data_IF_534683184381
#
_entry.id   IF_534683184381
#
_cell.length_a   1.000
_cell.length_b   1.000
_cell.length_c   1.000
_cell.angle_alpha   90.00
_cell.angle_beta   90.00
_cell.angle_gamma   90.00
#
_symmetry.space_group_name_H-M   'P 1'
#
loop_
_entity.id
_entity.type
_entity.pdbx_description
1 polymer ?
#
# COMPACT_ATOMS: atom_id res chain seq x y z
N UNK A 1 25.81 7.75 -23.89
CA UNK A 1 26.58 9.09 -24.26
C UNK A 1 27.70 8.64 -24.14
N UNK A 2 28.09 8.48 -22.26
CA UNK A 2 29.42 9.33 -21.68
C UNK A 2 30.48 8.34 -22.43
N UNK A 3 30.33 7.11 -22.96
CA UNK A 3 31.25 5.98 -23.81
C UNK A 3 31.74 6.88 -24.63
N UNK A 4 30.53 7.39 -26.05
CA UNK A 4 30.98 7.66 -26.93
C UNK A 4 31.80 9.12 -27.28
N UNK A 5 31.07 10.11 -26.11
CA UNK A 5 32.17 11.24 -25.94
C UNK A 5 34.13 10.96 -25.63
N UNK A 6 34.45 9.63 -24.61
CA UNK A 6 35.66 9.56 -24.42
C UNK A 6 36.44 8.78 -26.11
N UNK A 7 35.68 8.06 -26.54
CA UNK A 7 35.85 7.63 -27.71
C UNK A 7 36.31 8.72 -28.67
N UNK A 8 35.57 9.48 -29.02
CA UNK A 8 35.34 10.92 -29.74
C UNK A 8 36.80 11.67 -29.49
N UNK A 9 36.76 11.52 -28.08
CA UNK A 9 37.71 12.16 -27.31
C UNK A 9 39.35 11.91 -27.43
N UNK A 10 39.04 10.79 -27.15
CA UNK A 10 40.40 9.96 -27.83
C UNK A 10 41.06 9.88 -29.57
N UNK A 11 40.38 9.87 -30.08
CA UNK A 11 40.41 10.23 -31.62
C UNK A 11 40.52 11.28 -32.19
N UNK A 12 40.19 12.41 -31.17
CA UNK A 12 40.65 14.10 -31.08
C UNK A 12 42.08 14.01 -31.15
N UNK A 13 42.34 14.04 -29.72
CA UNK A 13 43.71 13.63 -29.74
C UNK A 13 44.60 12.99 -30.32
N UNK A 14 44.51 11.66 -31.03
CA UNK A 14 44.69 11.08 -32.01
C UNK A 14 45.50 11.98 -33.24
N UNK A 15 44.45 12.87 -34.12
CA UNK A 15 44.16 13.97 -34.57
C UNK A 15 45.27 15.13 -34.89
N UNK A 16 44.82 15.48 -33.47
CA UNK A 16 46.23 17.03 -32.89
C UNK A 16 47.16 16.08 -33.10
N UNK A 17 47.63 14.80 -32.21
CA UNK A 17 48.79 14.77 -32.30
C UNK A 17 49.36 14.23 -33.55
N UNK A 18 49.34 13.90 -34.84
CA UNK A 18 49.21 13.72 -36.06
C UNK A 18 49.24 14.95 -36.79
N UNK A 19 48.44 15.76 -36.27
CA UNK A 19 48.58 17.27 -37.13
C UNK A 19 49.99 18.40 -36.97
N UNK A 20 50.45 17.76 -36.14
CA UNK A 20 52.15 18.12 -35.74
C UNK A 20 52.71 17.78 -36.12
N UNK A 21 53.06 16.75 -37.08
CA UNK A 21 53.90 16.59 -37.64
C UNK A 21 54.44 17.80 -39.06
N UNK A 22 55.75 18.02 -38.86
CA UNK A 22 55.89 19.11 -40.32
C UNK A 22 56.10 18.76 -41.58
N UNK A 23 55.45 19.00 -42.82
CA UNK A 23 55.63 18.45 -43.77
C UNK A 23 56.98 19.00 -44.47
N UNK A 24 57.68 18.54 -44.36
CA UNK A 24 58.55 18.60 -45.33
C UNK A 24 58.93 17.98 -46.48
N UNK A 25 58.60 18.56 -47.43
CA UNK A 25 58.01 18.54 -49.44
C UNK A 25 59.63 17.92 -49.38
N UNK A 26 59.39 16.77 -50.05
CA UNK A 26 60.51 16.29 -51.07
C UNK A 26 59.51 15.41 -52.06
N UNK A 27 60.09 15.67 -53.37
CA UNK A 27 58.93 15.03 -54.37
C UNK A 27 59.77 12.87 -54.43
N UNK A 28 58.74 12.90 -54.80
CA UNK A 28 59.04 11.09 -55.59
C UNK A 28 58.15 10.68 -55.37
N UNK A 29 57.63 9.89 -56.64
CA UNK A 29 57.01 8.68 -57.25
C UNK A 29 56.76 7.64 -56.13
N UNK A 30 54.99 7.26 -56.38
CA UNK A 30 54.46 5.75 -55.96
C UNK A 30 54.94 5.65 -54.82
N UNK A 31 54.43 5.99 -53.23
CA UNK A 31 54.39 5.39 -52.20
C UNK A 31 53.45 5.22 -51.25
N UNK A 32 52.16 6.08 -52.02
CA UNK A 32 51.02 6.60 -50.88
C UNK A 32 50.72 5.05 -50.91
N UNK A 33 50.23 4.19 -51.77
CA UNK A 33 50.09 2.42 -50.67
C UNK A 33 50.41 1.69 -49.69
N UNK A 34 52.10 1.85 -50.11
CA UNK A 34 52.99 1.02 -48.78
C UNK A 34 52.71 1.98 -47.38
N UNK A 35 52.56 3.59 -47.51
CA UNK A 35 52.83 4.16 -46.45
C UNK A 35 51.33 3.81 -45.66
N UNK A 36 50.33 4.03 -46.58
CA UNK A 36 49.11 3.95 -45.84
C UNK A 36 48.59 2.57 -44.88
N UNK A 37 49.55 0.98 -45.78
CA UNK A 37 49.31 0.37 -45.10
C UNK A 37 50.11 -0.34 -43.67
N UNK A 38 51.45 0.51 -44.24
CA UNK A 38 52.00 0.09 -42.39
C UNK A 38 51.47 1.33 -41.22
N UNK A 39 51.17 2.72 -41.84
CA UNK A 39 50.25 3.01 -40.86
C UNK A 39 48.84 2.81 -39.98
N UNK A 40 47.92 2.14 -41.15
CA UNK A 40 47.48 0.88 -41.14
C UNK A 40 47.37 -0.16 -39.57
N UNK A 41 48.24 -0.48 -40.33
CA UNK A 41 49.04 -2.20 -39.23
C UNK A 41 49.44 -1.04 -37.65
N UNK A 42 50.21 -0.26 -37.84
CA UNK A 42 50.58 0.36 -36.60
C UNK A 42 49.61 1.13 -35.70
N UNK A 43 48.51 1.39 -36.61
CA UNK A 43 47.86 1.74 -35.91
C UNK A 43 46.83 0.21 -35.43
N UNK A 44 46.28 -0.58 -35.99
CA UNK A 44 45.74 -1.83 -35.18
C UNK A 44 46.86 -2.28 -33.77
N UNK A 45 48.28 -2.45 -34.23
CA UNK A 45 48.74 -3.13 -33.23
C UNK A 45 48.61 -2.31 -31.58
N UNK A 46 48.78 -0.83 -31.92
CA UNK A 46 48.71 0.47 -30.89
C UNK A 46 46.95 0.12 -30.13
N UNK A 47 45.82 0.14 -31.03
CA UNK A 47 44.30 -0.18 -30.63
C UNK A 47 44.27 -1.85 -29.58
N UNK A 48 45.34 -2.79 -30.34
CA UNK A 48 45.44 -4.14 -29.71
C UNK A 48 46.07 -3.82 -28.74
N UNK A 49 47.08 -3.24 -28.52
CA UNK A 49 47.82 -3.18 -27.08
C UNK A 49 47.06 -2.60 -26.29
N UNK A 50 46.75 -1.05 -26.34
CA UNK A 50 45.52 -0.55 -25.54
C UNK A 50 44.25 -1.33 -24.49
N UNK A 51 44.17 -2.21 -25.32
CA UNK A 51 43.43 -2.98 -25.80
C UNK A 51 43.18 -4.19 -24.62
N UNK A 52 44.26 -4.87 -24.57
CA UNK A 52 44.48 -5.55 -23.77
C UNK A 52 45.37 -5.28 -22.22
N UNK A 53 46.07 -3.89 -22.35
CA UNK A 53 46.08 -3.22 -21.46
C UNK A 53 44.69 -3.03 -20.54
N UNK A 54 43.74 -2.67 -20.99
CA UNK A 54 42.74 -1.96 -20.49
C UNK A 54 41.94 -3.41 -19.55
N UNK A 55 42.16 -4.51 -20.34
CA UNK A 55 41.53 -5.73 -19.79
C UNK A 55 42.32 -6.43 -19.00
N UNK A 56 43.70 -6.37 -18.82
CA UNK A 56 44.51 -6.92 -17.71
C UNK A 56 44.12 -6.15 -16.58
N UNK A 57 44.25 -4.75 -16.86
CA UNK A 57 43.71 -3.94 -15.65
C UNK A 57 42.14 -4.24 -15.08
N UNK A 58 41.25 -4.23 -15.64
CA UNK A 58 39.66 -5.11 -15.50
C UNK A 58 40.13 -6.26 -15.10
N UNK A 59 40.84 -6.84 -15.61
CA UNK A 59 41.05 -8.55 -14.72
C UNK A 59 41.46 -8.23 -13.47
N UNK A 60 42.89 -7.74 -13.14
CA UNK A 60 43.29 -7.34 -11.65
C UNK A 60 42.18 -7.16 -10.92
N UNK A 61 41.84 -5.84 -11.03
CA UNK A 61 40.82 -5.85 -10.03
C UNK A 61 39.83 -6.51 -9.87
N UNK A 62 38.73 -6.88 -11.46
CA UNK A 62 37.73 -8.28 -10.96
C UNK A 62 38.20 -9.16 -10.03
N UNK A 63 39.87 -9.62 -10.30
CA UNK A 63 40.13 -10.82 -9.41
C UNK A 63 40.61 -10.74 -7.77
N UNK A 64 40.81 -9.22 -7.45
CA UNK A 64 40.86 -8.66 -6.09
C UNK A 64 39.44 -8.98 -5.40
N UNK A 65 38.59 -8.43 -6.26
CA UNK A 65 36.97 -8.42 -5.39
C UNK A 65 36.47 -9.75 -5.58
N UNK A 66 37.16 -10.73 -6.44
CA UNK A 66 36.62 -11.92 -6.24
C UNK A 66 37.07 -12.59 -5.47
N UNK A 67 38.56 -12.74 -5.03
CA UNK A 67 38.99 -13.71 -4.06
C UNK A 67 38.60 -12.54 -2.49
N UNK A 68 38.37 -11.69 -2.43
CA UNK A 68 37.30 -10.94 -1.35
C UNK A 68 36.06 -11.87 -1.51
N UNK A 69 35.17 -11.44 -2.04
CA UNK A 69 34.07 -12.76 -2.13
C UNK A 69 33.93 -13.87 -1.52
N UNK A 70 34.94 -14.57 -2.16
CA UNK A 70 35.44 -15.94 -1.48
C UNK A 70 35.59 -16.51 -0.19
N UNK A 71 36.32 -15.15 -0.01
CA UNK A 71 36.96 -14.97 1.73
C UNK A 71 35.49 -14.61 2.34
N UNK A 72 34.82 -14.21 2.63
CA UNK A 72 33.75 -13.31 2.95
C UNK A 72 32.50 -14.51 3.16
N UNK A 73 32.74 -14.80 1.57
CA UNK A 73 31.56 -16.59 1.64
C UNK A 73 32.09 -17.76 2.13
N UNK A 74 33.88 -17.87 2.83
CA UNK A 74 34.27 -18.45 3.69
C UNK A 74 34.21 -18.69 4.95
N UNK A 75 33.77 -16.94 5.19
CA UNK A 75 33.30 -16.37 6.38
C UNK A 75 32.16 -16.67 7.02
N UNK A 76 31.21 -17.07 5.79
CA UNK A 76 29.39 -17.37 6.29
C UNK A 76 28.97 -15.79 6.22
N UNK A 77 29.71 -14.51 5.33
CA UNK A 77 29.57 -13.33 5.59
C UNK A 77 28.81 -13.26 4.17
N UNK A 78 27.90 -14.44 3.74
CA UNK A 78 26.88 -13.95 2.59
C UNK A 78 26.53 -12.73 2.16
N UNK A 79 26.22 -12.17 2.69
CA UNK A 79 25.89 -10.42 2.43
C UNK A 79 26.45 -9.76 1.64
N UNK A 80 28.11 -9.86 2.57
CA UNK A 80 29.43 -9.45 2.06
C UNK A 80 29.69 -9.64 1.02
N UNK A 81 29.75 -10.99 0.59
CA UNK A 81 30.62 -12.13 -0.65
C UNK A 81 29.38 -11.45 -1.64
N UNK A 82 27.82 -10.99 -1.56
CA UNK A 82 27.15 -11.11 -2.68
C UNK A 82 27.62 -9.39 -3.10
N UNK A 83 28.10 -8.22 -1.83
CA UNK A 83 28.43 -7.33 -2.80
C UNK A 83 29.48 -7.49 -3.13
N UNK A 84 30.62 -8.37 -2.90
CA UNK A 84 31.86 -8.34 -3.83
C UNK A 84 32.04 -9.09 -5.24
N UNK A 85 31.09 -10.22 -5.11
CA UNK A 85 30.51 -10.89 -5.96
C UNK A 85 30.11 -9.58 -7.34
N UNK A 86 29.38 -9.21 -6.60
CA UNK A 86 28.46 -8.31 -7.76
C UNK A 86 29.58 -6.73 -7.91
N UNK A 87 30.11 -6.52 -7.66
CA UNK A 87 30.99 -5.49 -7.90
C UNK A 87 32.02 -6.33 -8.79
N UNK A 88 32.54 -7.51 -8.84
CA UNK A 88 33.50 -8.36 -9.65
C UNK A 88 32.60 -8.41 -11.31
N UNK A 89 31.51 -8.52 -11.12
CA UNK A 89 31.02 -9.14 -12.02
C UNK A 89 30.18 -8.27 -12.53
N UNK A 90 30.05 -6.99 -12.57
CA UNK A 90 30.09 -5.34 -12.84
C UNK A 90 30.97 -4.91 -13.56
N UNK A 91 32.34 -5.44 -13.32
CA UNK A 91 33.49 -5.23 -13.68
C UNK A 91 34.14 -5.93 -14.97
N UNK A 92 33.75 -6.94 -14.99
CA UNK A 92 34.01 -8.41 -15.90
C UNK A 92 32.87 -9.53 -15.79
N UNK A 93 31.85 -9.78 -16.54
CA UNK A 93 30.96 -10.55 -16.40
C UNK A 93 31.48 -11.81 -16.58
N UNK A 94 32.87 -11.71 -17.41
CA UNK A 94 33.22 -13.34 -17.93
C UNK A 94 34.45 -13.64 -16.97
N UNK A 95 34.79 -12.66 -16.02
CA UNK A 95 35.41 -13.22 -14.96
C UNK A 95 35.68 -14.53 -14.36
N UNK A 96 36.17 -15.75 -14.77
CA UNK A 96 36.12 -17.12 -13.90
C UNK A 96 34.43 -17.37 -14.21
N UNK A 97 34.26 -17.71 -13.30
CA UNK A 97 32.56 -18.11 -12.46
C UNK A 97 31.88 -17.36 -11.73
N UNK A 98 32.49 -16.10 -11.62
CA UNK A 98 31.82 -14.97 -10.83
C UNK A 98 30.33 -14.91 -10.98
N UNK A 99 29.55 -14.88 -12.21
CA UNK A 99 27.97 -15.00 -12.28
C UNK A 99 27.86 -16.62 -11.44
N UNK A 100 28.04 -17.36 -11.42
CA UNK A 100 27.55 -18.83 -10.97
C UNK A 100 27.93 -18.65 -9.18
N UNK A 101 29.13 -17.95 -8.37
CA UNK A 101 29.48 -17.90 -7.29
C UNK A 101 28.90 -16.40 -6.60
N UNK A 102 28.38 -15.59 -7.19
CA UNK A 102 27.06 -14.89 -6.84
C UNK A 102 25.94 -14.97 -6.77
N UNK A 103 25.00 -15.89 -7.90
CA UNK A 103 23.93 -16.76 -7.68
C UNK A 103 24.04 -17.43 -6.50
N UNK A 104 25.39 -17.99 -6.14
CA UNK A 104 25.44 -19.20 -5.04
C UNK A 104 25.17 -18.21 -3.63
N UNK A 105 25.75 -17.30 -3.34
CA UNK A 105 26.12 -16.09 -2.62
C UNK A 105 24.68 -15.68 -2.07
N UNK A 106 23.77 -15.02 -3.33
CA UNK A 106 22.54 -14.84 -3.03
C UNK A 106 21.77 -15.39 -2.54
N UNK A 107 21.62 -17.19 -2.81
CA UNK A 107 20.88 -18.05 -2.49
C UNK A 107 21.23 -18.39 -1.21
N UNK A 108 21.81 -18.60 -0.92
CA UNK A 108 22.63 -18.36 0.70
C UNK A 108 22.56 -17.38 1.33
N UNK A 109 22.84 -15.87 1.49
CA UNK A 109 22.39 -15.19 1.52
C UNK A 109 20.64 -14.90 1.91
N UNK A 110 19.66 -15.25 1.21
CA UNK A 110 18.11 -15.04 0.84
C UNK A 110 18.00 -16.42 2.16
N UNK A 111 18.52 -17.25 2.45
CA UNK A 111 18.24 -18.91 2.78
C UNK A 111 18.43 -17.85 4.80
N UNK A 112 19.96 -17.42 4.65
CA UNK A 112 20.17 -17.07 6.00
C UNK A 112 19.32 -16.20 6.50
N UNK A 113 18.86 -14.63 5.57
CA UNK A 113 17.94 -14.33 6.16
C UNK A 113 16.36 -14.34 6.13
N UNK A 114 15.79 -15.74 5.54
CA UNK A 114 14.47 -16.31 6.11
C UNK A 114 14.98 -17.28 7.46
N UNK A 115 15.97 -17.53 7.55
CA UNK A 115 16.31 -18.08 9.56
C UNK A 115 16.13 -17.11 9.93
N UNK A 116 16.60 -15.88 10.21
CA UNK A 116 17.09 -14.99 10.80
C UNK A 116 15.09 -14.25 10.96
N UNK A 117 15.08 -14.55 9.94
CA UNK A 117 13.76 -14.29 10.13
C UNK A 117 12.53 -14.88 11.17
N UNK A 118 12.93 -15.96 11.01
CA UNK A 118 12.09 -17.37 11.76
C UNK A 118 12.61 -17.20 12.86
N UNK A 119 13.40 -16.79 13.60
CA UNK A 119 14.03 -16.66 14.45
C UNK A 119 13.35 -15.66 15.38
N UNK A 120 13.65 -14.11 14.58
CA UNK A 120 12.93 -13.22 15.39
C UNK A 120 11.60 -13.16 15.27
N UNK A 121 10.58 -14.04 14.52
CA UNK A 121 9.20 -14.20 14.55
C UNK A 121 8.95 -15.17 15.84
N UNK A 122 9.91 -16.34 16.22
CA UNK A 122 9.49 -17.23 17.19
C UNK A 122 9.79 -16.69 18.63
N UNK A 123 10.72 -15.45 18.27
CA UNK A 123 10.82 -14.52 19.47
C UNK A 123 9.62 -13.12 19.85
N UNK A 124 8.83 -13.05 18.87
CA UNK A 124 7.30 -12.23 18.84
C UNK A 124 8.02 -10.69 18.92
N UNK A 125 8.90 -10.48 17.82
CA UNK A 125 9.95 -9.72 17.41
C UNK A 125 9.42 -9.50 15.66
N UNK A 126 8.18 -9.26 15.64
CA UNK A 126 7.31 -9.44 14.46
C UNK A 126 8.02 -8.34 13.10
N UNK A 127 7.92 -7.08 13.58
CA UNK A 127 8.27 -6.22 12.78
C UNK A 127 10.05 -6.66 12.60
N UNK A 128 10.65 -7.38 13.25
CA UNK A 128 12.56 -7.40 12.83
C UNK A 128 12.44 -9.07 11.85
N UNK A 129 11.52 -9.74 12.21
CA UNK A 129 11.38 -10.63 11.05
C UNK A 129 10.71 -10.15 10.24
N UNK A 130 9.74 -9.66 9.68
CA UNK A 130 9.49 -9.06 8.47
C UNK A 130 10.25 -8.40 7.49
N UNK A 131 11.46 -7.20 8.46
CA UNK A 131 12.62 -7.05 8.11
C UNK A 131 13.78 -7.95 7.28
N UNK A 132 13.51 -8.91 7.68
CA UNK A 132 14.83 -9.88 7.65
C UNK A 132 13.78 -11.09 6.55
N UNK A 133 12.89 -11.31 6.18
CA UNK A 133 12.07 -11.57 5.41
C UNK A 133 12.01 -10.98 3.50
N UNK A 134 11.50 -9.51 4.06
CA UNK A 134 12.28 -8.11 3.04
C UNK A 134 13.38 -8.49 2.37
N UNK A 135 14.42 -8.78 3.42
CA UNK A 135 16.01 -8.91 2.89
C UNK A 135 15.94 -10.28 2.36
N UNK A 136 15.27 -11.33 2.49
CA UNK A 136 15.72 -12.53 1.86
C UNK A 136 15.15 -12.02 0.30
N UNK A 137 14.08 -11.48 0.38
CA UNK A 137 13.39 -11.17 -1.24
C UNK A 137 14.16 -10.14 -2.05
N UNK A 138 14.99 -9.44 -1.37
CA UNK A 138 15.89 -8.54 -2.30
C UNK A 138 17.47 -9.77 -2.94
N UNK A 139 17.47 -10.66 -1.88
CA UNK A 139 18.59 -11.81 -2.94
C UNK A 139 17.91 -12.51 -3.65
N UNK A 140 16.81 -13.44 -2.91
CA UNK A 140 16.30 -14.28 -3.92
C UNK A 140 14.53 -13.57 -4.23
N UNK A 141 14.22 -12.71 -5.36
CA UNK A 141 13.19 -12.06 -5.50
C UNK A 141 12.24 -13.21 -5.97
N UNK A 142 12.54 -14.48 -6.54
CA UNK A 142 11.73 -15.58 -6.53
C UNK A 142 11.19 -16.44 -5.72
N UNK A 143 11.78 -16.11 -4.35
CA UNK A 143 11.54 -17.39 -3.06
C UNK A 143 9.96 -17.29 -2.66
N UNK A 144 9.33 -18.17 -2.94
CA UNK A 144 8.02 -18.48 -2.43
C UNK A 144 7.77 -18.82 -1.00
N UNK A 145 9.22 -19.21 -0.24
CA UNK A 145 8.70 -18.90 1.29
C UNK A 145 8.71 -17.92 1.81
N UNK A 146 10.20 -17.13 1.58
CA UNK A 146 9.86 -15.72 2.19
C UNK A 146 8.49 -15.03 1.85
N UNK A 147 7.57 -14.92 0.75
CA UNK A 147 6.68 -14.44 0.51
C UNK A 147 5.29 -15.09 1.45
N UNK A 148 5.24 -16.34 1.65
CA UNK A 148 4.81 -17.39 2.33
C UNK A 148 4.67 -16.81 3.73
N UNK A 149 5.89 -16.43 4.39
CA UNK A 149 6.38 -16.03 5.96
C UNK A 149 5.68 -14.49 5.89
N UNK A 150 6.00 -13.88 4.67
CA UNK A 150 5.41 -12.19 4.76
C UNK A 150 3.87 -12.51 5.13
N UNK A 151 3.55 -13.23 4.38
CA UNK A 151 1.39 -13.19 4.29
C UNK A 151 1.07 -13.81 5.33
N UNK A 152 1.74 -14.71 5.82
CA UNK A 152 1.47 -15.20 7.45
C UNK A 152 1.46 -13.90 8.42
N UNK A 153 2.73 -13.64 8.29
CA UNK A 153 3.46 -12.04 9.48
C UNK A 153 2.54 -11.16 9.46
N UNK A 154 2.04 -10.86 8.07
CA UNK A 154 1.02 -9.52 7.89
C UNK A 154 -0.11 -9.85 9.05
N UNK A 155 -0.92 -10.49 8.90
CA UNK A 155 -1.66 -10.63 9.49
C UNK A 155 -1.92 -10.58 11.25
N UNK A 156 -0.60 -11.10 11.58
CA UNK A 156 0.10 -11.30 13.01
C UNK A 156 0.15 -9.28 13.46
N UNK A 157 0.45 -8.65 12.64
CA UNK A 157 1.80 -7.15 12.31
C UNK A 157 0.23 -6.63 12.08
N UNK A 158 -0.96 -6.69 11.83
CA UNK A 158 -1.61 -5.89 11.29
C UNK A 158 -2.66 -5.52 13.12
N UNK A 159 -2.80 -6.96 13.29
CA UNK A 159 -3.08 -6.83 15.20
C UNK A 159 -2.30 -5.98 16.03
N UNK A 160 -0.83 -6.25 15.92
CA UNK A 160 0.29 -5.26 16.40
C UNK A 160 -0.20 -3.97 16.20
N UNK A 161 -0.56 -3.56 15.08
CA UNK A 161 -0.23 -2.30 15.01
C UNK A 161 -1.69 -1.87 15.45
N UNK A 162 -2.92 -2.38 14.97
CA UNK A 162 -4.13 -1.80 15.68
C UNK A 162 -4.50 -2.04 17.49
N UNK A 163 -3.69 -2.73 17.94
CA UNK A 163 -3.36 -2.46 19.60
C UNK A 163 -2.19 -1.17 20.12
N UNK A 164 -1.79 -1.11 18.94
CA UNK A 164 -0.38 0.09 19.19
C UNK A 164 -1.21 1.40 18.93
N UNK A 165 -1.83 1.39 17.92
CA UNK A 165 -2.81 2.53 17.58
C UNK A 165 -4.23 2.60 18.76
N UNK A 166 -4.64 1.91 19.62
CA UNK A 166 -5.72 1.61 20.50
C UNK A 166 -5.33 2.10 21.75
N UNK A 167 -3.85 1.76 21.77
CA UNK A 167 -3.18 2.54 22.88
C UNK A 167 -2.68 4.40 23.36
N UNK A 168 -2.86 4.27 22.15
CA UNK A 168 -2.49 6.01 21.41
C UNK A 168 -3.84 6.72 21.77
N UNK A 169 -4.86 6.10 21.07
CA UNK A 169 -6.20 6.16 20.88
C UNK A 169 -6.99 7.05 22.31
N UNK A 170 -6.57 5.63 23.03
CA UNK A 170 -6.57 5.86 24.89
C UNK A 170 -5.89 6.97 25.69
N UNK A 171 -4.93 7.35 25.36
CA UNK A 171 -4.46 8.66 25.99
C UNK A 171 -4.24 9.88 24.58
N UNK A 172 -5.69 9.78 23.53
CA UNK A 172 -5.84 11.08 22.67
C UNK A 172 -4.55 11.08 22.12
N UNK A 173 -3.63 10.44 21.63
CA UNK A 173 -2.33 10.57 20.90
C UNK A 173 -2.71 10.63 19.29
N UNK A 174 -3.75 11.24 18.85
CA UNK A 174 -3.86 10.79 17.62
C UNK A 174 -3.15 11.20 16.23
N UNK A 175 -2.39 11.45 16.17
CA UNK A 175 -1.11 11.68 15.13
C UNK A 175 -0.81 10.35 15.48
N UNK A 176 -0.17 9.37 16.38
CA UNK A 176 0.19 8.33 16.60
C UNK A 176 -0.37 6.91 16.58
N UNK A 177 -2.03 7.48 16.45
CA UNK A 177 -2.92 6.85 16.72
C UNK A 177 -2.92 6.40 15.17
N UNK A 178 -2.94 7.34 14.39
CA UNK A 178 -3.56 7.47 13.01
C UNK A 178 -2.15 6.76 12.10
N UNK A 179 -1.03 6.47 12.68
CA UNK A 179 0.34 6.09 11.71
C UNK A 179 -0.02 4.39 11.97
N UNK A 180 -0.32 3.90 13.02
CA UNK A 180 -0.48 2.75 13.42
C UNK A 180 -2.08 1.93 12.90
N UNK A 181 -3.06 2.84 12.85
CA UNK A 181 -4.23 2.07 12.17
C UNK A 181 -4.07 2.20 10.76
N UNK A 182 -3.43 3.11 10.15
CA UNK A 182 -3.21 3.11 9.07
C UNK A 182 -2.04 1.50 8.32
N UNK A 183 -1.08 1.51 9.28
CA UNK A 183 -0.57 0.18 8.85
C UNK A 183 -1.12 -1.16 9.14
N UNK A 184 -2.21 -1.02 10.11
CA UNK A 184 -3.45 -1.98 10.33
C UNK A 184 -3.92 -2.37 8.90
N UNK A 185 -4.93 -0.93 8.85
CA UNK A 185 -5.45 -1.13 7.44
C UNK A 185 -4.69 -1.20 6.12
N UNK A 186 -3.78 -0.89 5.91
CA UNK A 186 -3.03 -1.02 4.73
C UNK A 186 -2.84 -2.96 4.39
N UNK A 187 -2.41 -3.68 6.16
CA UNK A 187 -2.28 -5.24 5.95
C UNK A 187 -3.23 -5.80 6.22
N UNK A 188 -4.66 -5.01 6.24
CA UNK A 188 -5.62 -5.94 6.44
C UNK A 188 -6.63 -5.09 6.29
N UNK A 189 -6.92 -4.51 5.19
CA UNK A 189 -7.93 -3.81 5.10
C UNK A 189 -9.50 -4.46 5.13
N UNK A 190 -9.58 -5.74 4.66
CA UNK A 190 -11.14 -6.33 4.86
C UNK A 190 -11.45 -6.32 6.20
N UNK A 191 -10.46 -5.95 7.45
CA UNK A 191 -11.26 -5.92 8.88
C UNK A 191 -12.04 -4.66 8.54
N UNK A 192 -13.28 -4.46 8.92
CA UNK A 192 -13.88 -3.31 9.10
C UNK A 192 -13.37 -2.33 9.90
N UNK A 193 -13.22 -3.28 12.07
CA UNK A 193 -12.43 -2.78 12.72
C UNK A 193 -11.15 -1.67 12.13
N UNK A 194 -10.37 -2.38 11.53
CA UNK A 194 -9.25 -1.41 11.24
C UNK A 194 -9.60 0.02 10.66
N UNK A 195 -11.09 -0.01 9.59
CA UNK A 195 -11.20 0.81 8.36
C UNK A 195 -11.60 1.48 9.62
N UNK A 196 -12.57 1.51 10.35
CA UNK A 196 -13.21 2.55 11.30
C UNK A 196 -12.30 3.41 11.80
N UNK A 197 -11.28 2.59 12.87
CA UNK A 197 -10.14 3.40 13.66
C UNK A 197 -9.43 4.41 13.03
N UNK A 198 -8.88 3.83 11.36
CA UNK A 198 -8.02 4.46 10.99
C UNK A 198 -9.01 5.58 10.60
N UNK A 199 -10.08 5.59 9.82
CA UNK A 199 -11.00 6.91 9.68
C UNK A 199 -11.03 7.59 10.38
N UNK A 200 -11.42 6.77 12.00
CA UNK A 200 -11.83 7.63 13.35
C UNK A 200 -10.36 8.78 13.75
N UNK A 201 -9.41 8.29 13.52
CA UNK A 201 -8.06 8.64 14.07
C UNK A 201 -7.74 10.27 12.56
N UNK A 202 -7.77 9.53 11.75
CA UNK A 202 -7.67 10.55 10.46
C UNK A 202 -8.25 11.73 10.82
N UNK A 203 -9.85 11.22 11.57
CA UNK A 203 -10.73 12.58 11.72
C UNK A 203 -10.25 13.91 12.66
N UNK A 204 -9.79 13.26 13.71
CA UNK A 204 -9.38 13.58 14.82
C UNK A 204 -7.71 14.30 14.45
N UNK A 205 -7.13 13.58 14.07
CA UNK A 205 -5.19 14.22 13.82
C UNK A 205 -5.67 15.37 12.29
N UNK A 206 -6.43 14.93 11.40
CA UNK A 206 -6.33 15.78 10.49
C UNK A 206 -7.11 17.25 10.48
N UNK A 207 -8.44 17.74 11.18
CA UNK A 207 -9.62 18.66 11.15
C UNK A 207 -10.51 18.37 12.23
N UNK A 208 -10.31 17.90 13.05
CA UNK A 208 -11.26 17.60 14.23
C UNK A 208 -12.91 17.83 13.46
N UNK A 209 -13.01 16.76 12.29
CA UNK A 209 -14.11 16.38 11.49
C UNK A 209 -15.02 15.79 12.63
N UNK A 210 -16.11 15.83 12.53
CA UNK A 210 -17.38 15.69 13.49
C UNK A 210 -17.24 13.91 12.90
N UNK A 211 -17.42 13.08 14.00
CA UNK A 211 -17.63 11.86 13.05
C UNK A 211 -18.93 11.37 13.51
N UNK A 212 -19.67 11.10 12.48
CA UNK A 212 -20.94 10.40 12.27
C UNK A 212 -21.47 9.15 12.06
N UNK A 213 -22.18 8.60 12.45
CA UNK A 213 -22.96 7.22 12.22
C UNK A 213 -24.39 6.94 11.79
N UNK A 214 -24.97 6.05 11.21
CA UNK A 214 -26.31 5.68 11.09
C UNK A 214 -26.17 3.81 12.21
N UNK A 215 -26.98 4.59 12.93
CA UNK A 215 -27.61 3.82 14.50
C UNK A 215 -27.96 2.81 14.13
N UNK A 216 -29.80 2.94 13.97
CA UNK A 216 -30.45 1.94 13.51
C UNK A 216 -31.67 2.43 12.50
N UNK A 217 -32.65 1.80 12.54
CA UNK A 217 -33.99 1.82 12.16
C UNK A 217 -35.07 1.14 12.61
N UNK A 218 -35.45 1.53 13.26
CA UNK A 218 -36.83 0.64 13.90
C UNK A 218 -37.73 0.58 12.77
N UNK A 219 -38.06 -0.84 12.46
CA UNK A 219 -38.80 -1.78 11.65
C UNK A 219 -40.48 -1.84 12.01
N UNK A 220 -41.19 -1.02 11.43
CA UNK A 220 -42.53 -1.35 12.57
C UNK A 220 -43.34 -1.96 11.69
N UNK A 221 -42.98 -2.21 9.94
CA UNK A 221 -43.58 -2.89 8.70
C UNK A 221 -43.57 -4.57 9.25
N UNK A 222 -44.02 -5.01 8.48
CA UNK A 222 -44.31 -6.97 7.87
C UNK A 222 -43.40 -7.52 7.70
N UNK A 223 -42.30 -7.06 7.19
CA UNK A 223 -40.86 -7.01 6.22
C UNK A 223 -39.47 -6.85 7.06
N UNK A 224 -39.53 -8.17 7.44
CA UNK A 224 -37.96 -8.28 8.61
C UNK A 224 -36.14 -7.82 7.30
N UNK A 225 -35.48 -6.87 7.84
CA UNK A 225 -34.42 -6.43 7.12
C UNK A 225 -34.56 -5.82 5.95
N UNK A 226 -34.96 -4.81 6.01
CA UNK A 226 -35.44 -3.71 5.38
C UNK A 226 -34.69 -2.67 5.93
N UNK A 227 -34.90 -2.72 7.54
CA UNK A 227 -34.39 -1.13 8.46
C UNK A 227 -32.72 -1.70 8.37
N UNK A 228 -31.42 -2.89 8.35
CA UNK A 228 -30.69 -3.45 7.46
C UNK A 228 -29.90 -2.62 6.63
N UNK A 229 -30.96 -3.07 5.56
CA UNK A 229 -30.48 -2.63 4.12
C UNK A 229 -30.64 -1.14 4.01
N UNK A 230 -31.48 -0.61 4.28
CA UNK A 230 -31.62 0.96 4.37
C UNK A 230 -30.59 1.63 5.21
N UNK A 231 -30.18 1.17 5.98
CA UNK A 231 -29.26 1.91 7.05
C UNK A 231 -28.01 1.77 6.58
N UNK A 232 -27.52 0.36 5.76
CA UNK A 232 -26.27 0.39 5.23
C UNK A 232 -26.23 1.26 3.67
N UNK A 233 -27.54 1.42 3.18
CA UNK A 233 -27.46 1.86 2.02
C UNK A 233 -27.44 3.62 2.39
N UNK A 234 -28.17 4.47 3.19
CA UNK A 234 -28.31 5.61 3.95
C UNK A 234 -26.61 5.85 4.37
N UNK A 235 -25.77 5.20 4.91
CA UNK A 235 -24.54 5.15 5.42
C UNK A 235 -23.80 5.04 4.40
N UNK A 236 -23.63 4.28 2.89
CA UNK A 236 -23.26 4.70 1.74
C UNK A 236 -23.48 5.85 1.13
N UNK A 237 -24.71 6.26 0.95
CA UNK A 237 -24.88 8.03 0.20
C UNK A 237 -24.31 8.34 0.74
N UNK A 238 -24.23 8.97 2.41
CA UNK A 238 -23.91 9.93 3.30
C UNK A 238 -22.29 9.91 3.18
N UNK A 239 -22.13 8.92 2.95
CA UNK A 239 -20.53 8.74 3.34
C UNK A 239 -20.02 9.55 1.78
N UNK A 240 -20.61 9.34 0.82
CA UNK A 240 -20.48 9.83 -0.84
C UNK A 240 -20.59 11.25 -0.72
N UNK A 241 -21.53 11.78 -0.01
CA UNK A 241 -22.31 13.00 0.22
C UNK A 241 -21.55 14.07 1.07
N UNK A 242 -20.45 13.28 1.72
CA UNK A 242 -19.92 14.20 3.14
C UNK A 242 -19.16 15.18 2.36
N UNK A 243 -18.36 15.00 1.45
CA UNK A 243 -17.39 16.83 0.73
C UNK A 243 -16.81 16.70 2.06
N UNK A 244 -15.94 16.04 2.48
CA UNK A 244 -14.92 16.84 3.92
C UNK A 244 -15.40 17.47 4.68
N UNK A 245 -17.03 17.30 4.95
CA UNK A 245 -17.83 18.07 6.12
C UNK A 245 -17.73 17.00 7.24
N UNK A 246 -17.31 15.69 7.40
CA UNK A 246 -17.55 14.60 8.64
C UNK A 246 -16.92 13.52 7.81
N UNK A 247 -16.61 12.58 8.84
CA UNK A 247 -16.73 11.34 8.41
C UNK A 247 -17.58 10.11 9.07
N UNK A 248 -18.11 9.62 8.51
CA UNK A 248 -18.90 8.46 8.40
C UNK A 248 -18.01 7.19 8.86
N UNK A 249 -18.72 6.71 10.06
CA UNK A 249 -18.14 5.30 10.68
C UNK A 249 -19.07 4.03 10.43
N UNK A 250 -18.74 3.08 10.09
CA UNK A 250 -19.58 1.86 10.09
C UNK A 250 -19.21 1.23 11.21
N UNK A 251 -20.17 1.20 12.11
CA UNK A 251 -20.43 0.20 13.22
C UNK A 251 -21.19 -0.98 13.11
N UNK A 252 -21.29 -1.61 12.16
CA UNK A 252 -22.33 -2.83 11.81
C UNK A 252 -22.51 -3.99 12.46
N UNK A 253 -21.56 -4.43 13.06
CA UNK A 253 -21.55 -5.50 13.84
C UNK A 253 -21.74 -5.34 14.95
N UNK A 254 -21.41 -3.80 15.72
CA UNK A 254 -21.29 -3.34 17.33
C UNK A 254 -23.42 -3.16 17.96
N UNK A 255 -23.35 -2.48 16.77
CA UNK A 255 -24.75 -1.98 16.22
C UNK A 255 -26.01 -3.23 16.79
N UNK A 256 -25.44 -4.00 15.94
CA UNK A 256 -26.94 -5.70 16.36
C UNK A 256 -27.06 -5.65 17.20
N UNK A 257 -26.01 -6.12 18.21
CA UNK A 257 -26.15 -6.42 19.56
C UNK A 257 -26.70 -5.75 20.79
N UNK A 258 -26.49 -4.28 20.41
CA UNK A 258 -26.83 -2.98 21.14
C UNK A 258 -28.45 -2.83 21.26
N UNK A 259 -28.78 -2.86 19.49
CA UNK A 259 -30.21 -2.86 18.98
C UNK A 259 -31.37 -3.94 19.54
N UNK A 260 -30.66 -5.57 19.49
CA UNK A 260 -31.60 -6.83 19.87
C UNK A 260 -31.75 -6.15 21.08
N UNK A 261 -31.13 -6.26 21.98
CA UNK A 261 -31.43 -5.43 23.55
C UNK A 261 -32.22 -4.47 23.71
N UNK A 262 -31.59 -3.30 23.06
CA UNK A 262 -32.61 -2.38 22.75
C UNK A 262 -34.27 -1.96 22.47
N UNK A 263 -34.26 -3.19 21.27
CA UNK A 263 -35.82 -3.35 20.18
C UNK A 263 -36.43 -3.80 21.41
N UNK A 264 -36.35 -4.71 22.56
CA UNK A 264 -36.82 -5.45 23.76
C UNK A 264 -37.12 -4.75 24.28
N UNK A 265 -36.50 -3.58 24.38
CA UNK A 265 -37.10 -2.26 25.62
C UNK A 265 -38.31 -1.29 25.00
N UNK A 266 -38.07 -1.11 23.90
CA UNK A 266 -39.55 -0.25 23.46
C UNK A 266 -39.45 -0.03 22.24
N UNK A 267 -40.90 -0.30 21.59
CA UNK A 267 -40.81 0.22 20.36
C UNK A 267 -41.16 1.45 19.63
N UNK A 268 -40.24 2.17 20.61
CA UNK A 268 -40.26 3.82 19.78
C UNK A 268 -38.50 4.34 19.44
N UNK A 269 -38.81 5.47 19.19
CA UNK A 269 -37.45 6.10 18.87
C UNK A 269 -36.65 6.26 19.66
N UNK A 270 -36.09 5.54 20.86
CA UNK A 270 -35.04 6.27 21.78
C UNK A 270 -33.97 7.20 21.57
N UNK A 271 -34.55 8.02 21.79
CA UNK A 271 -33.44 9.28 21.54
C UNK A 271 -32.33 8.86 23.18
N UNK A 272 -32.69 8.80 24.10
CA UNK A 272 -31.90 8.97 25.18
C UNK A 272 -30.70 7.58 24.96
N UNK A 273 -31.35 5.95 24.68
CA UNK A 273 -30.55 4.99 24.12
C UNK A 273 -29.45 5.47 23.20
N UNK A 274 -30.41 6.00 22.14
CA UNK A 274 -29.35 6.58 20.57
C UNK A 274 -27.89 7.28 21.25
N UNK A 275 -28.64 8.39 22.37
CA UNK A 275 -27.24 9.17 22.64
C UNK A 275 -26.76 8.83 23.52
N UNK A 276 -26.56 7.24 24.54
CA UNK A 276 -26.08 6.76 25.47
C UNK A 276 -25.33 5.63 24.67
N UNK A 277 -25.63 5.22 23.67
CA UNK A 277 -25.11 4.31 22.58
C UNK A 277 -23.78 5.22 21.69
N UNK A 278 -24.33 6.50 21.33
CA UNK A 278 -23.45 7.38 20.74
C UNK A 278 -22.49 7.89 21.44
N UNK A 279 -22.01 8.08 22.58
CA UNK A 279 -21.32 8.03 23.82
C UNK A 279 -20.43 7.06 23.57
N UNK A 280 -20.93 5.66 24.01
CA UNK A 280 -19.98 4.65 24.23
C UNK A 280 -19.07 4.35 22.53
N UNK A 281 -19.85 4.66 21.27
CA UNK A 281 -19.00 4.63 20.23
C UNK A 281 -17.89 5.76 19.90
N UNK A 282 -18.48 6.84 20.56
CA UNK A 282 -17.29 7.82 20.81
C UNK A 282 -17.49 8.76 19.79
N UNK A 283 -18.89 8.58 18.62
CA UNK A 283 -19.41 9.72 17.54
C UNK A 283 -20.20 11.42 18.25
N UNK A 284 -19.48 11.99 17.13
CA UNK A 284 -20.04 13.40 18.04
C UNK A 284 -21.88 13.50 17.13
N UNK A 285 -22.46 12.68 16.15
CA UNK A 285 -23.16 12.79 15.73
C UNK A 285 -23.86 11.35 15.32
N UNK A 286 -25.41 11.11 15.74
CA UNK A 286 -25.95 9.86 15.48
C UNK A 286 -26.95 9.54 14.63
N UNK A 287 -27.26 9.31 13.65
CA UNK A 287 -28.56 8.84 12.95
C UNK A 287 -29.40 7.90 12.99
N UNK A 288 -30.68 8.07 13.65
CA UNK A 288 -31.50 7.00 14.00
C UNK A 288 -33.37 7.12 13.00
N UNK A 289 -33.46 6.52 12.95
CA UNK A 289 -34.84 6.29 12.36
C UNK A 289 -35.77 5.38 12.13
N UNK A 290 -37.13 5.71 11.79
CA UNK A 290 -37.98 4.37 11.84
C UNK A 290 -38.74 4.40 9.80
N UNK A 291 -39.10 3.05 9.82
CA UNK A 291 -39.73 2.64 9.26
C UNK A 291 -41.17 2.21 9.52
N UNK A 292 -42.00 2.52 8.91
CA UNK A 292 -43.90 2.74 9.07
C UNK A 292 -44.00 1.82 8.25
N UNK A 293 -44.18 1.97 7.05
CA UNK A 293 -44.96 1.16 6.29
C UNK A 293 -44.20 0.77 5.20
N UNK A 294 -44.25 -0.81 4.14
CA UNK A 294 -43.80 -1.39 2.96
C UNK A 294 -44.60 -1.81 2.57
N UNK A 295 -45.02 -1.47 1.30
CA UNK A 295 -45.99 -2.33 0.51
C UNK A 295 -45.27 -2.75 -0.74
N UNK A 296 -45.65 -3.75 -1.10
CA UNK A 296 -44.74 -4.11 -2.07
C UNK A 296 -45.82 -5.25 -3.42
N UNK A 297 -47.15 -4.93 -3.43
CA UNK A 297 -48.14 -5.20 -3.95
C UNK A 297 -48.68 -4.40 -5.26
N UNK A 298 -49.15 -3.30 -4.83
CA UNK A 298 -49.31 -2.90 -6.35
C UNK A 298 -48.28 -1.97 -6.78
N UNK A 299 -47.33 -1.27 -6.25
CA UNK A 299 -46.68 -0.64 -6.21
C UNK A 299 -45.55 -0.75 -5.02
N UNK A 300 -44.27 -0.24 -5.35
CA UNK A 300 -43.40 -0.67 -3.78
C UNK A 300 -43.39 0.88 -3.43
N UNK A 301 -43.46 0.69 -2.08
CA UNK A 301 -43.77 1.74 -0.99
C UNK A 301 -43.26 1.88 0.20
N UNK A 302 -42.61 2.98 0.69
CA UNK A 302 -42.03 3.02 1.90
C UNK A 302 -41.98 4.36 2.47
N UNK A 303 -42.69 4.32 3.57
CA UNK A 303 -42.40 5.27 4.71
C UNK A 303 -41.21 5.61 5.55
N UNK A 304 -40.95 6.47 5.58
CA UNK A 304 -39.59 6.16 6.11
C UNK A 304 -39.75 7.60 7.26
N UNK A 305 -39.28 7.62 8.27
CA UNK A 305 -38.91 8.97 9.36
C UNK A 305 -37.03 8.81 9.56
N UNK A 306 -36.12 9.94 9.61
CA UNK A 306 -35.03 9.76 10.58
C UNK A 306 -34.71 11.19 11.33
N UNK A 307 -34.11 10.92 12.48
CA UNK A 307 -33.57 12.02 13.13
C UNK A 307 -32.18 12.07 13.26
N UNK A 308 -31.33 12.78 13.26
CA UNK A 308 -30.05 13.32 13.31
C UNK A 308 -29.77 13.72 14.64
N UNK A 309 -28.95 13.15 15.87
CA UNK A 309 -28.72 13.62 17.31
C UNK A 309 -27.41 14.18 17.52
N UNK A 310 -27.10 15.11 17.95
CA UNK A 310 -25.51 15.42 18.55
C UNK A 310 -25.38 15.09 19.82
N UNK A 311 -24.51 14.00 19.75
CA UNK A 311 -24.06 13.31 21.03
C UNK A 311 -23.94 14.34 22.50
N UNK A 312 -22.95 15.58 21.84
CA UNK A 312 -22.51 15.75 23.01
C UNK A 312 -23.46 17.19 23.71
N UNK A 313 -24.45 17.45 23.06
CA UNK A 313 -25.74 18.27 23.48
C UNK A 313 -27.00 17.60 24.08
N UNK A 314 -26.95 16.66 23.00
CA UNK A 314 -28.66 16.06 23.19
C UNK A 314 -29.27 16.42 22.27
N UNK A 315 -29.49 17.44 21.49
CA UNK A 315 -29.97 18.61 20.23
C UNK A 315 -30.70 17.11 19.07
N UNK A 316 -31.63 17.35 18.98
CA UNK A 316 -31.98 16.77 17.57
C UNK A 316 -31.38 18.22 16.74
N UNK A 317 -30.52 17.68 15.72
CA UNK A 317 -29.74 19.01 14.71
C UNK A 317 -30.33 18.84 13.72
N UNK A 318 -31.04 18.07 13.13
CA UNK A 318 -31.81 18.07 11.79
C UNK A 318 -33.48 16.56 11.97
N UNK A 319 -34.23 16.95 11.67
CA UNK A 319 -35.84 15.88 11.76
C UNK A 319 -36.04 15.87 10.47
N UNK A 320 -35.93 14.26 9.73
CA UNK A 320 -37.18 14.15 8.61
C UNK A 320 -37.92 13.75 8.95
N UNK A 321 -39.20 13.95 9.24
CA UNK A 321 -40.39 13.89 9.48
C UNK A 321 -41.15 12.63 8.08
N UNK A 322 -41.78 11.83 8.69
CA UNK A 322 -42.27 10.51 8.24
C UNK A 322 -42.75 11.03 6.41
N UNK A 323 -42.62 10.80 5.49
CA UNK A 323 -42.51 10.38 3.87
C UNK A 323 -42.42 9.39 3.38
N UNK A 324 -43.79 9.22 2.30
CA UNK A 324 -44.10 8.18 1.26
C UNK A 324 -43.12 8.12 0.50
N UNK A 325 -41.70 7.59 -0.02
CA UNK A 325 -41.36 6.92 -0.69
C UNK A 325 -41.82 6.06 -1.98
N UNK A 326 -42.11 6.40 -3.40
CA UNK A 326 -42.82 5.38 -4.60
C UNK A 326 -41.63 4.94 -5.04
N UNK A 327 -41.97 3.55 -5.60
CA UNK A 327 -40.14 3.59 -6.02
C UNK A 327 -40.87 3.51 -7.66
N UNK A 328 -40.45 2.87 -8.46
CA UNK A 328 -40.28 3.15 -10.22
C UNK A 328 -41.49 2.17 -10.35
N UNK A 329 -42.36 1.91 -11.38
CA UNK A 329 -43.21 1.06 -11.91
C UNK A 329 -42.48 -0.40 -12.21
N UNK A 330 -41.42 -0.10 -12.30
CA UNK A 330 -40.43 -1.73 -12.76
C UNK A 330 -40.36 -2.46 -11.38
N UNK A 331 -39.67 -1.41 -10.22
CA UNK A 331 -39.78 -1.59 -9.15
C UNK A 331 -40.47 -3.58 -8.10
N UNK A 332 -40.32 -4.08 -7.95
CA UNK A 332 -41.35 -5.50 -7.61
C UNK A 332 -41.03 -5.41 -6.67
N UNK A 333 -41.79 -6.81 -5.81
CA UNK A 333 -41.57 -7.43 -4.70
C UNK A 333 -39.76 -7.74 -4.29
N UNK A 334 -39.73 -8.36 -5.38
CA UNK A 334 -37.96 -9.25 -5.51
C UNK A 334 -37.35 -8.49 -6.19
N UNK A 335 -37.45 -7.40 -6.45
CA UNK A 335 -36.32 -6.70 -7.08
C UNK A 335 -36.18 -4.80 -6.49
N UNK A 336 -37.06 -4.85 -5.49
CA UNK A 336 -37.18 -4.02 -4.36
C UNK A 336 -35.43 -3.41 -3.95
N UNK A 337 -35.05 -4.10 -3.55
CA UNK A 337 -33.26 -4.23 -2.78
C UNK A 337 -32.26 -3.23 -3.78
N UNK A 338 -32.58 -3.57 -4.86
CA UNK A 338 -31.95 -2.62 -6.12
C UNK A 338 -32.01 -1.28 -6.20
N UNK A 339 -33.37 -0.93 -5.62
CA UNK A 339 -33.98 0.40 -5.77
C UNK A 339 -33.51 0.94 -4.45
N UNK A 340 -33.15 0.31 -3.49
CA UNK A 340 -33.06 1.18 -1.74
C UNK A 340 -32.36 2.05 -1.79
N UNK A 341 -30.89 2.09 -3.14
CA UNK A 341 -29.79 3.16 -3.21
C UNK A 341 -30.91 4.66 -3.28
N UNK A 342 -31.55 4.73 -3.96
CA UNK A 342 -32.30 6.03 -4.57
C UNK A 342 -33.10 6.60 -3.19
N UNK A 343 -34.07 5.78 -2.44
CA UNK A 343 -34.16 6.09 -1.43
C UNK A 343 -33.48 6.46 -0.27
N UNK A 344 -32.67 6.02 0.16
CA UNK A 344 -31.12 5.76 0.80
C UNK A 344 -31.07 7.58 0.11
N UNK A 345 -30.35 7.76 -0.77
CA UNK A 345 -29.84 9.35 -1.31
C UNK A 345 -30.88 10.28 -1.33
N UNK A 346 -31.98 9.99 -1.18
CA UNK A 346 -33.35 11.29 -0.96
C UNK A 346 -32.98 11.02 0.81
N UNK A 347 -33.07 10.15 1.19
CA UNK A 347 -33.13 10.33 2.61
C UNK A 347 -31.86 11.43 3.16
N UNK A 348 -30.59 10.84 2.71
CA UNK A 348 -29.38 11.17 3.03
C UNK A 348 -29.45 13.16 2.39
N UNK A 349 -30.18 13.41 1.44
CA UNK A 349 -30.27 15.00 0.55
C UNK A 349 -31.22 15.55 1.98
N UNK A 350 -32.00 14.58 2.75
CA UNK A 350 -33.02 15.56 3.77
C UNK A 350 -31.86 15.61 4.98
N UNK A 351 -31.23 14.55 5.27
CA UNK A 351 -30.46 14.51 6.41
C UNK A 351 -29.32 15.34 6.52
N UNK A 352 -28.38 15.68 4.88
CA UNK A 352 -27.86 16.64 4.94
C UNK A 352 -27.51 17.95 5.66
#
# INVERSE_FOLDING_TARGET
MRNALKITCLTLVFMLVFNALPATAASGQSDSGEMVIKVGVAAAVVVGAVCLIRTAIINGKAGKLYREGEELAAAGDWAGAVQAFTKAWELNPKYKDVAAKLATAKEKAGAMYVRLGDEAWKEKQLEAAEAYYRQALQYIPASAEARQKLNQLAQELAWVHYRRGLSYEAVNRWTEALHEFEQAYLLAPEISEFVDHYRRAKANADRDLPLRTVLFFINQTTTPGVEELLARELQSQMQAMANGKYVMLDYGRTQAVLTEQAAALGGELDEKLALDLGRILGVDEVIIGAIHSFEARNRVRIEVSAKRLQIPTGRVSKEVKPFIYTFARSTTATNWPDALPKLAAELAKRLN
#
